data_IF_773394868513
#
_entry.id   IF_773394868513
#
_cell.length_a   1.000
_cell.length_b   1.000
_cell.length_c   1.000
_cell.angle_alpha   90.00
_cell.angle_beta   90.00
_cell.angle_gamma   90.00
#
_symmetry.space_group_name_H-M   'P 1'
#
loop_
_entity.id
_entity.type
_entity.pdbx_description
1 polymer ?
#
# COMPACT_ATOMS: atom_id res chain seq x y z
N UNK A 1 8.83 12.19 -12.82
CA UNK A 1 7.61 12.80 -11.85
C UNK A 1 6.68 11.96 -13.05
N UNK A 2 5.66 10.78 -12.14
CA UNK A 2 4.83 10.07 -13.18
C UNK A 2 3.72 10.03 -12.90
N UNK A 3 2.22 10.38 -13.76
CA UNK A 3 1.05 10.42 -13.71
C UNK A 3 0.92 8.59 -13.40
N UNK A 4 0.50 7.81 -11.88
CA UNK A 4 -0.11 6.61 -11.83
C UNK A 4 -1.27 6.80 -12.57
N UNK A 5 -1.07 6.36 -13.77
CA UNK A 5 -2.28 6.06 -14.47
C UNK A 5 -3.69 5.91 -13.89
N UNK A 6 -4.58 6.52 -14.88
CA UNK A 6 -6.57 6.44 -14.77
C UNK A 6 -6.27 5.14 -15.04
N UNK A 7 -7.52 4.74 -14.02
CA UNK A 7 -7.65 3.62 -14.07
C UNK A 7 -8.80 2.89 -15.38
N UNK A 8 -7.75 2.55 -16.36
CA UNK A 8 -8.08 1.61 -17.50
C UNK A 8 -8.88 0.33 -17.48
N UNK A 9 -9.70 0.76 -17.43
CA UNK A 9 -11.10 -0.63 -18.02
C UNK A 9 -9.76 -1.82 -18.79
N UNK A 10 -9.52 -2.78 -18.31
CA UNK A 10 -9.50 -4.33 -18.95
C UNK A 10 -10.04 -5.64 -18.41
N UNK A 11 -10.34 -6.12 -19.23
CA UNK A 11 -11.28 -7.36 -18.90
C UNK A 11 -10.95 -8.51 -17.60
N UNK A 12 -12.00 -8.59 -16.98
CA UNK A 12 -11.82 -9.84 -16.05
C UNK A 12 -11.60 -11.08 -16.21
N UNK A 13 -10.21 -11.24 -15.46
CA UNK A 13 -10.05 -12.36 -15.27
C UNK A 13 -11.05 -13.68 -14.36
N UNK A 14 -10.96 -14.61 -14.92
CA UNK A 14 -11.93 -15.62 -14.14
C UNK A 14 -11.64 -15.58 -12.12
N UNK A 15 -12.55 -15.26 -11.84
CA UNK A 15 -12.73 -14.87 -9.75
C UNK A 15 -12.95 -16.40 -9.11
N UNK A 16 -12.48 -17.53 -9.26
CA UNK A 16 -12.25 -18.73 -8.86
C UNK A 16 -11.52 -19.40 -8.40
N UNK A 17 -9.73 -18.97 -9.12
CA UNK A 17 -8.48 -19.63 -9.04
C UNK A 17 -8.05 -19.53 -7.73
N UNK A 18 -8.05 -20.11 -6.25
CA UNK A 18 -7.58 -19.89 -4.94
C UNK A 18 -6.13 -19.77 -5.30
N UNK A 19 -5.53 -18.60 -5.70
CA UNK A 19 -4.01 -17.93 -5.77
C UNK A 19 -2.95 -19.10 -5.01
N UNK A 20 -1.89 -19.34 -5.39
CA UNK A 20 -0.78 -19.76 -4.76
C UNK A 20 -0.36 -19.38 -3.34
N UNK A 21 -0.36 -20.29 -1.97
CA UNK A 21 0.02 -19.61 -1.19
C UNK A 21 1.00 -18.44 -1.35
N UNK A 22 0.95 -17.09 -0.73
CA UNK A 22 2.30 -16.45 -0.21
C UNK A 22 2.97 -16.63 0.48
N UNK A 23 4.15 -16.82 0.65
CA UNK A 23 5.31 -17.11 2.29
C UNK A 23 4.61 -16.16 2.73
N UNK A 24 4.53 -16.41 4.11
CA UNK A 24 4.05 -16.06 5.58
C UNK A 24 4.77 -15.55 6.06
N UNK A 25 4.43 -13.72 6.38
CA UNK A 25 5.33 -13.10 6.34
C UNK A 25 5.75 -12.88 7.72
N UNK A 26 6.50 -12.15 8.51
CA UNK A 26 6.72 -11.93 10.12
C UNK A 26 5.30 -10.79 9.92
N UNK A 27 4.44 -10.58 10.71
CA UNK A 27 3.59 -9.56 11.28
C UNK A 27 4.05 -7.96 10.82
N UNK A 28 3.27 -7.37 9.94
CA UNK A 28 3.95 -6.04 9.91
C UNK A 28 2.93 -4.87 9.38
N UNK A 29 3.12 -3.64 9.44
CA UNK A 29 2.64 -2.42 9.00
C UNK A 29 1.94 -2.69 8.03
N UNK A 30 0.28 -2.93 7.70
CA UNK A 30 0.02 -2.60 6.11
C UNK A 30 -1.40 -1.51 6.09
N UNK A 31 -1.57 -1.50 4.84
CA UNK A 31 -1.89 -0.14 4.96
C UNK A 31 -3.37 -0.28 3.91
N UNK A 32 -4.72 0.42 4.21
CA UNK A 32 -5.57 -0.12 3.01
C UNK A 32 -5.92 1.80 3.41
N UNK A 33 -6.02 2.36 1.60
CA UNK A 33 -6.12 3.92 1.91
C UNK A 33 -7.24 4.06 0.64
N UNK A 34 -7.85 4.97 0.27
CA UNK A 34 -8.32 5.72 -0.88
C UNK A 34 -8.34 7.10 -0.66
N UNK A 35 -8.36 7.45 -2.13
CA UNK A 35 -7.55 8.81 -2.24
C UNK A 35 -8.71 9.05 -2.97
N UNK A 36 -9.27 10.93 -2.74
CA UNK A 36 -10.05 11.99 -3.16
C UNK A 36 -9.00 12.97 -4.06
N UNK A 37 -10.04 13.57 -4.53
CA UNK A 37 -9.91 14.98 -5.04
C UNK A 37 -10.13 15.99 -4.45
N UNK A 38 -9.65 17.36 -4.28
CA UNK A 38 -8.75 17.98 -3.44
C UNK A 38 -8.22 19.51 -3.58
N UNK A 39 -9.16 20.54 -3.26
CA UNK A 39 -9.08 21.91 -3.41
C UNK A 39 -8.19 22.43 -2.13
N UNK A 40 -8.92 21.87 -1.15
CA UNK A 40 -8.56 21.97 0.56
C UNK A 40 -7.37 21.81 1.20
N UNK A 41 -6.84 22.98 1.84
CA UNK A 41 -5.18 22.35 2.41
C UNK A 41 -5.35 21.16 3.45
N UNK A 42 -4.74 20.58 3.76
CA UNK A 42 -4.55 19.57 4.39
C UNK A 42 -3.38 18.69 4.55
N UNK A 43 -3.20 18.18 6.03
CA UNK A 43 -1.82 17.02 6.46
C UNK A 43 -2.45 15.96 6.31
N UNK A 44 -1.56 15.02 6.15
CA UNK A 44 -1.62 13.53 6.31
C UNK A 44 -0.44 12.70 7.09
N UNK A 45 -0.38 12.15 7.87
CA UNK A 45 1.14 11.22 8.85
C UNK A 45 0.24 9.86 8.97
N UNK A 46 1.88 8.86 8.95
CA UNK A 46 1.49 7.70 9.41
C UNK A 46 2.83 7.50 9.89
N UNK A 47 2.42 6.12 10.83
CA UNK A 47 3.39 5.56 11.53
C UNK A 47 4.15 6.19 12.89
N UNK A 48 3.23 7.10 13.14
CA UNK A 48 3.63 7.91 14.30
C UNK A 48 3.61 7.16 15.86
N UNK A 49 3.85 7.13 16.84
CA UNK A 49 4.02 6.79 18.14
C UNK A 49 2.93 7.78 18.57
N UNK A 50 2.50 7.11 19.73
CA UNK A 50 1.07 8.05 20.33
C UNK A 50 1.77 9.39 20.89
N UNK A 51 3.05 9.12 21.44
CA UNK A 51 3.58 10.91 21.35
C UNK A 51 3.75 11.45 20.69
N UNK A 52 4.08 11.30 19.21
CA UNK A 52 4.21 12.05 17.87
C UNK A 52 2.81 12.20 17.44
N UNK A 53 1.88 11.44 17.92
CA UNK A 53 0.66 11.70 17.07
C UNK A 53 0.01 13.09 18.09
N UNK A 54 -0.26 13.21 19.37
CA UNK A 54 -0.46 14.17 21.12
C UNK A 54 0.20 14.83 20.23
N UNK A 55 1.71 15.45 20.05
CA UNK A 55 1.91 16.42 19.40
C UNK A 55 1.91 16.78 18.04
N UNK A 56 1.63 16.32 17.25
CA UNK A 56 1.44 16.47 15.60
C UNK A 56 -0.17 16.85 15.44
N UNK A 57 -0.78 16.70 16.57
CA UNK A 57 -2.23 17.03 16.77
C UNK A 57 -2.23 18.46 17.14
N UNK A 58 -1.83 18.56 18.89
CA UNK A 58 -1.60 20.03 19.08
C UNK A 58 -1.57 21.22 18.40
N UNK A 59 -0.10 20.94 17.55
CA UNK A 59 0.37 21.71 16.59
C UNK A 59 -0.34 21.90 15.36
N UNK A 60 -1.42 21.07 14.63
CA UNK A 60 -1.91 21.03 13.92
C UNK A 60 -3.45 21.78 14.34
N UNK A 61 -3.86 21.31 15.64
CA UNK A 61 -5.11 22.40 15.86
C UNK A 61 -4.62 23.54 16.03
N UNK A 62 -3.37 24.05 16.76
CA UNK A 62 -3.07 24.95 17.04
C UNK A 62 -3.02 26.32 15.68
N UNK A 63 -2.72 25.82 14.37
CA UNK A 63 -2.38 26.19 13.11
C UNK A 63 -3.72 26.21 12.76
N UNK A 64 -5.31 25.53 13.09
CA UNK A 64 -6.46 25.87 12.58
C UNK A 64 -6.53 24.46 11.83
N UNK A 65 -5.96 23.69 12.03
CA UNK A 65 -6.55 21.83 10.99
C UNK A 65 -6.93 21.22 12.00
N UNK A 66 -8.39 20.36 11.81
CA UNK A 66 -9.00 19.75 12.25
C UNK A 66 -9.00 18.39 11.87
N UNK A 67 -8.59 17.62 12.88
CA UNK A 67 -8.70 16.13 12.90
C UNK A 67 -10.02 15.51 11.65
N UNK A 68 -9.49 14.98 10.37
CA UNK A 68 -10.47 13.98 9.65
C UNK A 68 -11.04 12.50 10.29
N UNK A 69 -9.74 11.88 10.35
CA UNK A 69 -9.73 10.83 10.27
C UNK A 69 -8.69 10.31 10.83
N UNK A 70 -8.29 9.44 12.28
CA UNK A 70 -7.36 8.43 12.91
C UNK A 70 -7.68 6.93 12.13
N UNK A 71 -6.72 6.40 12.04
CA UNK A 71 -6.40 4.89 12.72
C UNK A 71 -5.51 4.57 13.57
N UNK A 72 -5.55 4.07 14.37
CA UNK A 72 -4.87 3.58 15.07
C UNK A 72 -4.16 1.92 14.72
N UNK A 73 -3.20 1.31 15.40
CA UNK A 73 -2.54 -0.09 15.29
C UNK A 73 -1.66 -0.34 15.77
N UNK A 74 -1.25 -1.84 15.58
CA UNK A 74 0.27 -2.21 16.95
C UNK A 74 0.57 -3.41 15.90
N UNK A 75 1.80 -3.27 15.76
CA UNK A 75 2.88 -4.37 15.51
C UNK A 75 3.50 -4.42 16.37
N UNK A 76 4.00 -5.82 16.46
CA UNK A 76 4.40 -6.52 17.63
C UNK A 76 3.84 -5.70 18.88
N UNK A 77 3.10 -5.45 19.31
CA UNK A 77 2.56 -4.43 20.30
C UNK A 77 3.11 -3.39 20.36
N UNK A 78 3.36 -2.81 20.06
CA UNK A 78 3.94 -1.21 19.85
C UNK A 78 2.60 -0.66 18.81
N UNK A 79 1.93 0.41 19.45
CA UNK A 79 1.08 1.31 18.72
C UNK A 79 1.77 2.48 18.52
N UNK A 80 0.86 2.64 16.54
CA UNK A 80 1.54 3.38 15.84
C UNK A 80 0.11 4.19 15.27
N UNK A 81 0.12 5.33 14.65
CA UNK A 81 -1.34 6.13 14.20
C UNK A 81 -1.02 6.45 12.98
N UNK A 82 -1.94 6.38 12.03
CA UNK A 82 -2.17 7.36 10.71
C UNK A 82 -2.94 8.40 11.24
N UNK A 83 -2.96 9.68 10.77
CA UNK A 83 -4.11 10.56 10.60
C UNK A 83 -4.00 11.73 9.61
N UNK A 84 -5.16 12.25 9.76
CA UNK A 84 -5.77 12.92 8.25
C UNK A 84 -6.16 14.49 9.10
N UNK A 85 -5.64 15.66 8.76
CA UNK A 85 -6.27 16.68 9.26
C UNK A 85 -6.81 17.87 8.01
N UNK A 86 -7.58 18.29 8.13
CA UNK A 86 -8.57 19.11 6.87
C UNK A 86 -8.07 20.96 7.72
N UNK A 87 -8.13 21.86 7.07
CA UNK A 87 -8.19 23.35 7.04
C UNK A 87 -9.01 23.52 7.36
N UNK A 88 -10.50 23.50 7.98
CA UNK A 88 -11.84 23.72 7.39
C UNK A 88 -12.21 24.00 8.97
N UNK A 89 -12.90 24.99 8.92
CA UNK A 89 -13.88 25.46 9.85
C UNK A 89 -15.18 24.63 10.03
N UNK A 90 -15.62 24.75 11.22
CA UNK A 90 -17.16 23.91 11.40
C UNK A 90 -17.86 23.87 13.24
N UNK A 91 -18.35 23.27 13.51
CA UNK A 91 -18.95 23.10 15.05
C UNK A 91 -17.79 22.95 15.56
N UNK A 92 -18.12 22.81 17.29
CA UNK A 92 -16.89 22.27 17.93
C UNK A 92 -17.25 20.87 17.89
N UNK A 93 -15.83 20.31 18.47
CA UNK A 93 -15.19 19.08 17.87
C UNK A 93 -14.29 18.36 19.14
N UNK A 94 -14.48 17.11 19.44
CA UNK A 94 -13.31 16.70 20.12
C UNK A 94 -12.83 15.10 19.57
N UNK A 95 -11.64 15.01 19.90
CA UNK A 95 -10.62 13.66 19.43
C UNK A 95 -10.18 13.13 20.84
N UNK A 96 -10.29 11.61 20.82
CA UNK A 96 -9.75 10.82 21.98
C UNK A 96 -9.02 10.03 21.51
N UNK A 97 -7.90 9.19 21.92
CA UNK A 97 -6.76 8.45 21.18
C UNK A 97 -6.38 7.37 22.72
N UNK A 98 -6.39 6.23 22.52
CA UNK A 98 -5.41 5.33 23.87
C UNK A 98 -6.70 4.93 24.73
N UNK A 99 -8.03 5.29 24.22
CA UNK A 99 -8.78 5.11 25.65
C UNK A 99 -8.79 3.10 24.86
N UNK A 100 -9.24 2.21 26.81
CA UNK A 100 -9.64 1.64 26.76
C UNK A 100 -11.25 1.16 26.38
N UNK A 101 -11.55 0.24 25.99
CA UNK A 101 -13.37 -0.30 25.67
C UNK A 101 -13.94 0.92 26.93
N UNK A 102 -13.56 0.17 28.44
CA UNK A 102 -14.73 1.05 29.38
C UNK A 102 -14.51 2.53 29.34
N UNK A 103 -13.10 3.08 28.80
CA UNK A 103 -12.47 4.75 28.48
C UNK A 103 -13.29 5.15 27.55
N UNK A 104 -13.56 4.94 26.36
CA UNK A 104 -14.23 4.75 25.49
C UNK A 104 -15.54 4.92 25.57
N UNK A 105 -15.93 3.93 26.25
CA UNK A 105 -17.73 3.93 26.52
C UNK A 105 -18.01 5.23 27.10
N UNK A 106 -17.42 5.53 28.28
CA UNK A 106 -17.59 6.43 29.23
C UNK A 106 -17.07 7.80 28.46
N UNK A 107 -16.29 7.70 27.43
CA UNK A 107 -15.78 9.55 26.48
C UNK A 107 -17.22 9.17 25.84
N UNK A 108 -17.84 8.21 24.75
CA UNK A 108 -18.88 8.31 24.37
C UNK A 108 -20.54 8.65 24.83
N UNK A 109 -20.51 8.24 26.10
CA UNK A 109 -21.67 8.56 26.75
C UNK A 109 -21.64 10.04 27.28
N UNK A 110 -20.56 10.73 27.87
CA UNK A 110 -20.39 11.92 27.66
C UNK A 110 -20.81 12.74 27.05
N UNK A 111 -19.96 12.79 25.83
CA UNK A 111 -20.09 13.06 24.77
C UNK A 111 -21.36 13.53 23.83
N UNK A 112 -22.16 11.65 24.07
CA UNK A 112 -23.52 12.23 23.53
C UNK A 112 -24.33 13.00 24.45
N UNK A 113 -24.29 12.74 25.84
CA UNK A 113 -24.88 14.21 26.62
C UNK A 113 -24.60 15.49 26.47
N UNK A 114 -23.68 15.61 25.61
CA UNK A 114 -23.18 17.30 25.40
C UNK A 114 -23.59 17.45 23.73
N UNK A 115 -24.64 16.81 23.33
CA UNK A 115 -24.93 16.62 22.12
C UNK A 115 -23.78 16.75 21.06
N UNK A 116 -22.40 15.72 21.25
CA UNK A 116 -21.60 15.78 19.81
C UNK A 116 -22.20 14.30 19.56
N UNK A 117 -21.70 13.75 18.38
CA UNK A 117 -22.33 12.89 17.58
C UNK A 117 -21.01 12.12 17.70
N UNK A 118 -20.29 10.87 17.10
CA UNK A 118 -19.18 9.78 17.16
C UNK A 118 -19.41 10.25 15.04
N UNK A 119 -18.07 10.52 14.81
CA UNK A 119 -18.27 10.65 13.23
C UNK A 119 -17.44 9.55 12.71
N UNK A 120 -16.09 9.18 13.62
CA UNK A 120 -15.62 7.89 13.35
C UNK A 120 -15.05 7.35 14.61
N UNK A 121 -14.42 5.58 14.60
CA UNK A 121 -13.68 5.06 15.89
C UNK A 121 -12.82 4.12 15.08
N UNK A 122 -11.75 3.98 15.52
CA UNK A 122 -10.95 3.19 15.06
C UNK A 122 -9.94 2.45 16.46
N UNK A 123 -11.11 0.76 16.37
CA UNK A 123 -10.19 -0.12 17.38
C UNK A 123 -8.73 -0.40 16.77
N UNK A 124 -8.15 -0.86 17.94
CA UNK A 124 -6.66 -1.48 17.53
C UNK A 124 -6.01 -2.48 18.53
N UNK A 125 -5.63 -3.45 18.71
CA UNK A 125 -5.00 -4.51 19.46
C UNK A 125 -4.50 -3.76 20.31
N UNK A 126 -3.83 -4.14 21.37
CA UNK A 126 -2.99 -3.67 22.25
C UNK A 126 -2.67 -4.55 23.66
N UNK A 127 -1.56 -5.62 23.42
CA UNK A 127 -1.53 -7.17 24.24
C UNK A 127 -2.98 -7.36 23.80
N UNK A 128 -3.61 -8.12 24.72
CA UNK A 128 -4.84 -9.01 24.85
C UNK A 128 -5.88 -8.61 24.47
N UNK A 129 -6.12 -6.92 24.95
CA UNK A 129 -7.09 -6.11 24.93
C UNK A 129 -6.95 -4.68 23.47
N UNK A 130 -8.42 -4.22 23.67
CA UNK A 130 -8.25 -3.84 22.70
C UNK A 130 -8.33 -1.82 23.24
N UNK A 131 -7.47 -1.12 21.93
CA UNK A 131 -7.84 0.83 22.36
C UNK A 131 -8.42 0.79 21.32
N UNK A 132 -8.61 2.40 21.55
CA UNK A 132 -10.19 3.21 20.93
C UNK A 132 -9.46 4.80 20.41
N UNK A 133 -9.23 4.94 19.13
CA UNK A 133 -9.56 6.37 19.03
C UNK A 133 -10.79 6.45 18.12
N UNK A 134 -11.19 7.91 18.11
CA UNK A 134 -12.46 8.41 17.76
C UNK A 134 -12.45 10.05 17.30
N UNK A 135 -13.20 11.12 16.74
CA UNK A 135 -13.37 11.78 16.58
C UNK A 135 -14.68 12.15 16.44
N UNK A 136 -15.34 13.07 17.14
CA UNK A 136 -16.78 13.48 17.71
C UNK A 136 -16.92 15.14 17.22
N UNK A 137 -18.31 15.38 15.93
CA UNK A 137 -18.46 16.98 16.10
C UNK A 137 -19.89 17.27 16.55
N UNK A 138 -19.71 18.10 17.61
CA UNK A 138 -21.37 19.02 18.10
C UNK A 138 -22.14 19.44 16.67
N UNK A 139 -22.85 18.52 16.49
CA UNK A 139 -23.99 18.86 15.31
C UNK A 139 -25.13 18.09 15.77
N UNK A 140 -26.09 18.55 14.85
CA UNK A 140 -27.81 18.09 14.97
C UNK A 140 -27.36 17.52 13.47
N UNK A 141 -28.69 16.71 13.03
CA UNK A 141 -28.90 15.58 12.01
C UNK A 141 -29.81 14.67 12.51
N UNK A 142 -29.59 13.39 11.13
CA UNK A 142 -30.91 12.33 11.84
C UNK A 142 -30.21 11.23 12.91
N UNK A 143 -31.18 10.87 13.26
CA UNK A 143 -31.15 9.48 14.31
C UNK A 143 -29.85 8.62 13.64
N UNK A 144 -28.95 8.69 15.00
CA UNK A 144 -27.45 7.99 14.63
C UNK A 144 -27.62 6.80 16.02
N UNK A 145 -26.24 5.65 15.52
CA UNK A 145 -26.27 4.60 17.10
C UNK A 145 -25.09 4.42 16.41
N UNK A 146 -24.42 4.06 17.43
CA UNK A 146 -22.95 3.23 17.11
C UNK A 146 -22.78 1.77 18.55
N UNK A 147 -21.52 0.86 17.66
CA UNK A 147 -21.80 -0.02 18.89
C UNK A 147 -20.31 -0.29 18.18
N UNK A 148 -19.53 -0.93 19.25
CA UNK A 148 -18.20 -1.30 19.22
C UNK A 148 -18.13 -2.94 20.40
N UNK A 149 -16.82 -3.50 20.00
CA UNK A 149 -16.62 -4.80 20.89
C UNK A 149 -17.65 -5.82 20.00
N UNK A 150 -18.24 -6.04 18.99
CA UNK A 150 -19.11 -7.01 18.24
C UNK A 150 -18.13 -7.69 17.50
N UNK A 151 -18.72 -9.31 17.77
CA UNK A 151 -18.39 -10.61 17.22
C UNK A 151 -18.74 -10.29 15.85
N UNK A 152 -18.03 -11.29 14.83
CA UNK A 152 -18.63 -10.95 13.46
C UNK A 152 -20.59 -11.39 13.16
N UNK A 153 -20.58 -12.61 13.85
CA UNK A 153 -22.30 -12.79 14.05
C UNK A 153 -22.79 -11.58 15.10
N UNK A 154 -22.71 -10.57 15.55
CA UNK A 154 -23.10 -9.60 16.36
C UNK A 154 -23.39 -8.72 15.89
N UNK A 155 -22.03 -8.47 14.98
CA UNK A 155 -21.75 -7.03 13.99
C UNK A 155 -23.19 -7.43 13.08
N UNK A 156 -22.91 -8.81 12.41
CA UNK A 156 -24.17 -9.02 10.41
C UNK A 156 -24.83 -8.86 11.47
N UNK A 157 -25.41 -9.21 12.91
CA UNK A 157 -27.09 -9.12 13.39
C UNK A 157 -27.22 -7.41 13.65
N UNK A 158 -27.02 -6.79 14.30
CA UNK A 158 -26.98 -5.24 14.52
C UNK A 158 -27.28 -4.28 13.19
N UNK A 159 -25.96 -4.77 11.99
CA UNK A 159 -26.24 -4.43 10.60
C UNK A 159 -27.33 -4.93 10.20
N UNK A 160 -27.81 -5.55 10.15
CA UNK A 160 -29.12 -5.77 9.57
C UNK A 160 -30.42 -5.17 10.21
N UNK A 161 -30.68 -5.81 11.53
CA UNK A 161 -31.50 -5.32 12.28
C UNK A 161 -31.50 -3.22 12.04
N UNK A 162 -30.33 -2.58 12.32
CA UNK A 162 -29.94 -1.38 11.80
C UNK A 162 -30.86 -1.04 10.73
N UNK A 163 -29.99 -1.85 9.52
CA UNK A 163 -30.56 -1.78 8.06
C UNK A 163 -32.05 -1.32 8.06
N UNK A 164 -32.43 -2.63 8.64
CA UNK A 164 -33.98 -2.56 8.20
C UNK A 164 -35.12 -1.89 8.90
N UNK A 165 -34.37 -0.97 10.39
CA UNK A 165 -34.95 0.54 10.44
C UNK A 165 -34.29 1.75 9.68
N UNK A 166 -33.84 1.93 8.69
CA UNK A 166 -33.75 2.84 7.71
C UNK A 166 -32.31 3.55 8.37
N UNK A 167 -31.60 2.81 9.01
CA UNK A 167 -30.19 3.36 9.23
C UNK A 167 -28.94 2.46 8.17
N UNK A 168 -28.01 4.12 8.05
CA UNK A 168 -27.12 3.15 6.88
C UNK A 168 -25.45 3.28 7.56
N UNK A 169 -24.87 2.25 7.35
CA UNK A 169 -23.61 2.41 7.90
C UNK A 169 -22.90 3.38 7.05
N UNK A 170 -21.84 4.25 8.59
CA UNK A 170 -21.41 5.62 7.70
C UNK A 170 -19.66 5.07 8.18
N UNK A 171 -19.64 4.50 9.00
CA UNK A 171 -18.17 3.94 9.78
C UNK A 171 -17.91 2.98 9.81
N UNK A 172 -16.91 2.17 9.62
CA UNK A 172 -16.62 0.69 9.98
C UNK A 172 -15.52 0.54 10.49
N UNK A 173 -14.90 0.13 11.71
CA UNK A 173 -13.69 -0.51 12.04
C UNK A 173 -13.81 -2.10 12.51
N UNK A 174 -12.87 -2.76 11.90
CA UNK A 174 -12.36 -3.98 12.09
C UNK A 174 -10.91 -3.93 12.78
N UNK A 175 -10.78 -4.76 14.34
CA UNK A 175 -9.26 -4.60 15.19
C UNK A 175 -9.58 -6.17 15.84
N UNK A 176 -7.85 -6.85 15.84
CA UNK A 176 -7.90 -7.58 17.36
C UNK A 176 -8.15 -7.52 18.60
N UNK A 177 -8.61 -8.26 19.28
CA UNK A 177 -8.84 -8.31 20.52
C UNK A 177 -8.80 -9.59 20.99
N UNK A 178 -7.80 -10.06 22.44
CA UNK A 178 -7.90 -11.56 22.40
C UNK A 178 -7.71 -12.81 20.98
N UNK A 179 -7.07 -12.05 20.44
CA UNK A 179 -6.68 -12.92 19.14
C UNK A 179 -7.80 -13.32 18.33
N UNK A 180 -9.08 -12.31 18.59
CA UNK A 180 -10.47 -12.28 17.77
C UNK A 180 -10.39 -11.11 16.98
N UNK A 181 -11.10 -11.22 15.85
CA UNK A 181 -11.76 -10.26 15.08
C UNK A 181 -13.06 -9.80 16.22
N UNK A 182 -12.69 -8.31 16.09
CA UNK A 182 -13.88 -7.46 16.66
C UNK A 182 -13.98 -6.17 15.89
N UNK A 183 -15.59 -5.73 15.64
CA UNK A 183 -16.36 -4.32 14.98
C UNK A 183 -16.56 -3.76 15.72
N UNK A 184 -16.34 -2.46 15.24
CA UNK A 184 -17.25 -0.89 15.45
C UNK A 184 -18.08 -0.28 14.43
N UNK A 185 -18.86 0.20 14.38
CA UNK A 185 -19.83 0.88 13.77
C UNK A 185 -20.69 1.55 14.08
N UNK A 186 -20.60 3.09 12.98
CA UNK A 186 -21.09 4.37 12.93
C UNK A 186 -22.04 4.09 11.62
N UNK A 187 -23.63 4.42 12.40
CA UNK A 187 -24.84 4.00 11.77
C UNK A 187 -25.76 5.56 11.63
N UNK A 188 -26.56 6.04 10.79
CA UNK A 188 -27.52 7.12 10.83
C UNK A 188 -28.54 6.75 9.99
N UNK A 189 -29.59 7.37 10.20
CA UNK A 189 -30.87 7.34 9.29
C UNK A 189 -31.00 8.46 8.13
N UNK A 190 -29.94 8.83 7.28
CA UNK A 190 -29.50 9.24 6.47
C UNK A 190 -29.86 8.78 4.91
N UNK A 191 -30.94 9.19 3.64
CA UNK A 191 -31.39 8.60 2.76
C UNK A 191 -30.85 9.21 1.36
N UNK A 192 -29.53 9.79 1.30
CA UNK A 192 -28.77 10.55 -0.07
C UNK A 192 -28.06 9.59 -1.04
N UNK A 193 -27.31 8.55 -1.04
CA UNK A 193 -26.14 7.94 -1.93
C UNK A 193 -26.75 6.11 -1.87
N UNK A 194 -26.43 5.58 -2.89
CA UNK A 194 -26.95 4.07 -3.06
C UNK A 194 -25.17 3.34 -2.27
N UNK A 195 -25.47 2.57 -1.64
CA UNK A 195 -24.16 2.22 -0.40
C UNK A 195 -24.14 0.41 -0.06
N UNK A 196 -22.99 0.15 0.02
CA UNK A 196 -22.96 -1.14 0.32
C UNK A 196 -21.70 -1.39 1.11
N UNK A 197 -21.99 -2.19 1.99
CA UNK A 197 -20.80 -2.91 3.02
C UNK A 197 -20.67 -3.95 3.02
N UNK A 198 -19.27 -4.54 3.63
CA UNK A 198 -19.37 -6.13 3.10
C UNK A 198 -17.77 -5.70 4.78
N UNK A 199 -17.95 -7.27 5.44
CA UNK A 199 -17.25 -7.58 6.37
C UNK A 199 -16.69 -9.04 6.62
N UNK A 200 -15.51 -9.04 7.35
CA UNK A 200 -14.93 -10.67 7.16
C UNK A 200 -14.53 -11.31 5.56
N UNK A 201 -14.41 -10.12 4.67
CA UNK A 201 -13.97 -11.04 3.68
C UNK A 201 -12.34 -10.77 3.22
N UNK A 202 -11.86 -12.39 3.38
CA UNK A 202 -10.13 -12.53 3.02
C UNK A 202 -9.46 -11.72 1.63
N UNK A 203 -8.22 -11.76 1.59
CA UNK A 203 -8.10 -10.63 0.92
C UNK A 203 -8.00 -10.71 -0.72
N UNK A 204 -8.64 -12.12 -1.60
CA UNK A 204 -9.17 -12.25 -2.56
C UNK A 204 -10.87 -11.92 -2.74
N UNK A 205 -11.31 -12.27 -1.54
CA UNK A 205 -13.09 -11.51 -1.70
C UNK A 205 -12.76 -9.88 -1.48
N UNK A 206 -11.54 -9.53 -0.92
CA UNK A 206 -12.13 -7.88 -1.13
C UNK A 206 -11.67 -7.36 -2.01
N UNK A 207 -10.72 -8.27 -2.66
CA UNK A 207 -10.28 -7.89 -4.03
C UNK A 207 -11.29 -7.59 -5.42
N UNK A 208 -11.97 -8.64 -4.86
CA UNK A 208 -13.27 -9.06 -6.31
C UNK A 208 -14.08 -8.00 -5.72
N UNK A 209 -14.65 -7.84 -4.59
CA UNK A 209 -15.48 -7.19 -4.51
C UNK A 209 -15.55 -5.37 -4.80
N UNK A 210 -13.91 -5.05 -4.16
CA UNK A 210 -13.33 -3.69 -4.77
C UNK A 210 -13.43 -3.25 -6.24
N UNK A 211 -12.94 -4.13 -6.85
CA UNK A 211 -13.02 -4.25 -8.50
C UNK A 211 -14.45 -4.36 -9.36
N UNK A 212 -15.22 -4.93 -8.59
CA UNK A 212 -17.03 -5.45 -9.03
C UNK A 212 -17.72 -3.66 -8.64
N UNK A 213 -17.32 -3.48 -7.58
CA UNK A 213 -18.00 -2.34 -6.76
C UNK A 213 -17.20 -0.88 -7.31
N UNK A 214 -16.50 -0.93 -7.82
CA UNK A 214 -15.62 -0.04 -8.35
C UNK A 214 -16.06 -0.01 -10.30
N UNK A 215 -16.38 -1.20 -10.51
CA UNK A 215 -16.64 -0.95 -12.13
C UNK A 215 -17.86 -0.50 -12.25
N UNK A 216 -18.85 -0.41 -11.18
CA UNK A 216 -20.73 -0.31 -11.02
C UNK A 216 -20.40 1.49 -10.64
N UNK A 217 -19.44 1.97 -10.61
CA UNK A 217 -18.79 3.82 -10.36
C UNK A 217 -19.06 3.75 -8.18
N UNK A 218 -19.02 3.03 -7.87
CA UNK A 218 -19.07 2.86 -6.40
C UNK A 218 -17.47 3.28 -6.00
N UNK A 219 -16.73 4.28 -4.60
CA UNK A 219 -15.81 4.53 -4.39
C UNK A 219 -16.13 3.58 -3.00
N UNK A 220 -14.62 3.41 -2.65
CA UNK A 220 -14.63 2.62 -1.64
C UNK A 220 -14.20 4.37 -0.21
N UNK A 221 -14.94 4.55 0.46
CA UNK A 221 -15.63 5.54 1.48
C UNK A 221 -14.40 5.48 2.39
N UNK A 222 -14.93 4.17 3.32
CA UNK A 222 -14.53 4.15 4.67
C UNK A 222 -14.04 2.29 4.63
N UNK A 223 -12.93 2.22 5.25
CA UNK A 223 -12.14 0.19 5.56
C UNK A 223 -11.39 0.61 6.54
N UNK A 224 -11.31 -0.86 7.12
CA UNK A 224 -9.98 -1.35 7.81
C UNK A 224 -9.98 -2.69 7.33
N UNK A 225 -8.59 -3.40 8.26
CA UNK A 225 -8.58 -4.76 8.00
C UNK A 225 -8.06 -5.34 9.69
N UNK A 226 -8.20 -6.42 9.55
CA UNK A 226 -7.18 -6.71 11.06
C UNK A 226 -7.05 -8.15 10.86
N UNK A 227 -5.81 -9.27 11.68
CA UNK A 227 -5.41 -10.00 11.26
C UNK A 227 -5.92 -11.14 12.42
N UNK A 228 -6.74 -12.36 11.64
CA UNK A 228 -7.38 -13.34 12.90
C UNK A 228 -6.64 -14.33 12.42
N UNK A 229 -5.98 -16.16 12.97
CA UNK A 229 -5.67 -16.54 12.35
C UNK A 229 -4.20 -16.74 11.24
N UNK A 230 -3.60 -15.78 11.31
CA UNK A 230 -2.83 -15.23 10.35
C UNK A 230 -2.92 -15.18 9.00
N UNK A 231 -4.67 -14.85 8.84
CA UNK A 231 -5.21 -14.06 7.96
C UNK A 231 -5.60 -12.77 7.94
N UNK A 232 -5.93 -12.17 7.06
CA UNK A 232 -5.95 -10.89 6.88
C UNK A 232 -7.87 -10.53 6.99
N UNK A 233 -8.14 -10.17 7.59
CA UNK A 233 -10.04 -9.77 6.89
C UNK A 233 -10.19 -8.24 7.39
N UNK A 234 -10.60 -8.22 5.71
CA UNK A 234 -11.47 -6.54 5.85
C UNK A 234 -12.55 -6.31 6.03
N UNK A 235 -12.89 -4.87 6.12
CA UNK A 235 -14.26 -5.03 6.47
C UNK A 235 -14.42 -3.11 5.73
N UNK A 236 -15.29 -2.74 5.27
CA UNK A 236 -15.48 -2.22 3.85
C UNK A 236 -16.76 -1.46 3.45
N UNK A 237 -17.22 -0.16 3.27
CA UNK A 237 -17.90 0.78 2.82
C UNK A 237 -17.45 0.96 1.76
N UNK A 238 -18.67 1.03 0.73
CA UNK A 238 -18.58 1.71 -0.83
C UNK A 238 -19.83 2.33 -0.69
N UNK A 239 -19.73 3.73 -1.23
CA UNK A 239 -20.70 4.39 -1.82
C UNK A 239 -20.37 4.95 -3.19
N UNK A 240 -21.92 4.86 -3.89
CA UNK A 240 -21.88 5.43 -5.20
C UNK A 240 -21.84 7.31 -5.31
N UNK A 241 -20.42 7.77 -5.41
CA UNK A 241 -20.33 9.08 -5.81
C UNK A 241 -20.10 9.49 -6.98
N UNK A 242 -20.34 10.73 -7.52
CA UNK A 242 -19.72 11.38 -8.31
C UNK A 242 -18.51 11.37 -8.98
N UNK A 243 -17.75 11.66 -7.44
CA UNK A 243 -16.30 11.83 -7.76
C UNK A 243 -15.68 10.03 -7.90
N UNK A 244 -14.56 10.49 -8.64
CA UNK A 244 -13.75 8.95 -8.76
C UNK A 244 -12.67 9.07 -7.59
N UNK A 245 -12.54 7.86 -7.21
CA UNK A 245 -11.56 7.52 -5.69
C UNK A 245 -10.32 6.45 -6.75
N UNK A 246 -9.03 6.48 -5.83
CA UNK A 246 -7.88 5.88 -6.19
C UNK A 246 -7.96 4.87 -4.84
N UNK A 247 -7.96 3.82 -4.95
CA UNK A 247 -7.84 2.96 -3.44
C UNK A 247 -6.60 1.85 -3.70
N UNK A 248 -5.87 2.26 -2.61
CA UNK A 248 -4.74 0.38 -2.55
C UNK A 248 -4.59 -0.02 -1.16
N UNK A 249 -4.61 -1.19 -1.20
CA UNK A 249 -4.77 -2.32 0.18
C UNK A 249 -3.23 -3.20 -0.08
N UNK A 250 -3.24 -3.84 1.60
CA UNK A 250 -1.84 -4.64 2.01
C UNK A 250 -0.55 -3.69 1.78
N UNK A 251 -0.67 -2.21 1.88
CA UNK A 251 0.39 -1.66 1.37
C UNK A 251 1.77 -2.00 2.15
N UNK A 252 2.56 -1.86 2.27
CA UNK A 252 3.64 -1.98 3.51
C UNK A 252 3.78 -0.44 3.67
N UNK A 253 4.17 -0.15 4.70
CA UNK A 253 4.69 1.43 5.33
C UNK A 253 5.59 2.27 3.91
N UNK A 254 6.94 1.22 3.21
CA UNK A 254 7.47 2.33 2.56
C UNK A 254 6.49 2.07 0.98
N UNK A 255 5.72 1.51 0.60
CA UNK A 255 4.62 1.41 -0.60
C UNK A 255 3.61 2.66 -0.18
N UNK A 256 3.14 2.51 0.98
CA UNK A 256 1.91 3.46 1.14
C UNK A 256 2.94 4.77 1.16
N UNK A 257 3.92 5.20 1.30
CA UNK A 257 5.32 6.36 1.04
C UNK A 257 4.78 7.19 0.30
N UNK A 258 5.46 5.77 -0.74
CA UNK A 258 5.87 6.23 -2.10
C UNK A 258 4.68 6.36 -2.91
N UNK A 259 3.12 6.17 -2.63
CA UNK A 259 1.92 5.97 -3.46
C UNK A 259 1.11 7.21 -3.06
N UNK A 260 1.70 7.77 -1.64
CA UNK A 260 1.34 9.00 -1.09
C UNK A 260 1.88 10.10 -1.64
N UNK A 261 3.61 10.18 -2.21
CA UNK A 261 4.06 11.18 -2.30
C UNK A 261 3.44 11.32 -3.50
N UNK A 262 3.24 10.28 -4.86
CA UNK A 262 2.80 10.55 -6.61
C UNK A 262 1.94 10.95 -6.19
N UNK A 263 0.67 10.24 -6.09
CA UNK A 263 -0.89 10.38 -5.72
C UNK A 263 -0.78 12.23 -5.49
N UNK A 264 -0.06 12.61 -4.25
CA UNK A 264 -0.40 13.77 -3.80
C UNK A 264 0.28 14.24 -5.23
N UNK A 265 1.28 14.16 -5.16
CA UNK A 265 1.89 15.30 -6.67
C UNK A 265 1.15 15.65 -7.27
N UNK A 266 0.02 14.64 -8.08
CA UNK A 266 -0.61 14.47 -8.97
C UNK A 266 -2.47 15.15 -8.51
N UNK A 267 -2.37 15.76 -7.60
CA UNK A 267 -3.43 16.51 -6.98
C UNK A 267 -4.45 15.60 -6.27
N UNK A 268 -4.22 14.47 -5.86
CA UNK A 268 -5.11 13.27 -4.51
C UNK A 268 -4.63 14.09 -3.26
N UNK A 269 -6.15 13.74 -2.67
CA UNK A 269 -5.61 13.44 -0.88
C UNK A 269 -5.88 12.04 -0.49
N UNK A 270 -5.41 11.79 1.09
CA UNK A 270 -6.19 10.36 1.63
C UNK A 270 -7.49 10.96 1.71
N UNK A 271 -8.35 10.05 1.38
CA UNK A 271 -9.77 10.33 1.78
C UNK A 271 -10.13 9.46 3.40
N UNK A 272 -9.24 8.17 3.66
CA UNK A 272 -8.82 7.57 4.92
C UNK A 272 -7.86 7.05 4.52
N UNK A 273 -6.80 6.72 5.83
CA UNK A 273 -5.66 5.65 5.58
C UNK A 273 -6.03 4.98 7.23
N UNK A 274 -6.40 3.31 6.85
CA UNK A 274 -6.15 2.43 7.83
C UNK A 274 -5.25 1.87 7.76
N UNK A 275 -4.28 1.13 8.96
CA UNK A 275 -2.70 0.51 9.78
C UNK A 275 -3.75 -0.14 10.20
N UNK A 276 -3.06 -1.11 9.83
CA UNK A 276 -3.14 -2.54 10.79
C UNK A 276 -2.15 -3.40 10.51
N UNK A 277 -1.79 -4.45 11.25
CA UNK A 277 -0.89 -5.57 11.92
C UNK A 277 -1.28 -6.72 10.86
N UNK A 278 -1.02 -6.73 9.88
CA UNK A 278 -0.76 -7.54 8.62
C UNK A 278 0.37 -8.83 8.13
N UNK A 279 -0.33 -9.92 7.33
CA UNK A 279 1.19 -10.85 7.33
C UNK A 279 0.78 -10.62 5.63
N UNK A 280 -0.23 -10.60 4.48
CA UNK A 280 -0.45 -10.76 3.22
C UNK A 280 -0.10 -9.37 2.57
N UNK A 281 0.83 -8.91 3.00
CA UNK A 281 1.16 -7.41 1.84
C UNK A 281 0.94 -7.94 0.12
N UNK A 282 0.37 -7.01 -0.73
CA UNK A 282 -0.40 -7.01 -1.63
C UNK A 282 0.43 -5.96 -2.43
N UNK A 283 0.73 -4.92 -2.07
CA UNK A 283 1.20 -3.62 -2.80
C UNK A 283 2.49 -3.55 -2.24
N UNK A 284 3.73 -4.15 -2.74
CA UNK A 284 5.24 -3.84 -2.14
C UNK A 284 6.37 -3.20 -3.16
N UNK A 285 6.39 -2.18 -3.49
CA UNK A 285 7.42 -1.61 -4.34
C UNK A 285 8.23 -1.18 -2.93
N UNK A 286 9.75 -1.53 -3.76
CA UNK A 286 11.51 -0.83 -3.19
C UNK A 286 11.16 0.16 -3.80
N UNK A 287 11.74 1.25 -3.00
CA UNK A 287 12.55 2.22 -3.86
C UNK A 287 14.13 1.87 -4.27
N UNK A 288 13.53 1.41 -5.47
CA UNK A 288 15.00 0.83 -6.06
C UNK A 288 15.67 2.24 -6.57
N UNK A 289 16.71 2.50 -6.81
CA UNK A 289 17.27 3.54 -7.44
C UNK A 289 17.54 2.91 -8.97
N UNK A 290 17.02 3.12 -9.75
CA UNK A 290 17.54 2.30 -11.07
C UNK A 290 18.62 3.62 -11.58
N UNK A 291 19.74 3.36 -11.83
CA UNK A 291 20.67 4.54 -12.75
C UNK A 291 20.10 4.39 -14.17
N UNK A 292 19.93 5.11 -14.58
CA UNK A 292 20.00 5.41 -16.78
C UNK A 292 21.19 4.84 -16.96
N UNK A 293 21.53 3.54 -18.08
CA UNK A 293 22.66 3.12 -18.27
C UNK A 293 23.57 4.44 -19.02
N UNK A 294 24.80 4.55 -18.78
CA UNK A 294 25.75 5.75 -19.45
C UNK A 294 26.50 5.47 -20.71
N UNK A 295 26.27 4.21 -21.34
CA UNK A 295 26.61 3.63 -22.99
C UNK A 295 25.35 2.65 -23.40
N UNK A 296 25.50 2.77 -24.83
CA UNK A 296 24.78 2.31 -25.23
C UNK A 296 24.50 0.04 -24.57
N UNK A 297 25.10 -0.53 -24.57
CA UNK A 297 25.57 -1.80 -24.35
C UNK A 297 25.49 -2.09 -23.15
N UNK A 298 25.54 -0.88 -22.36
CA UNK A 298 25.81 -1.18 -20.75
C UNK A 298 24.64 -1.55 -19.60
N UNK A 299 23.24 -1.63 -19.77
CA UNK A 299 22.22 -1.71 -19.15
C UNK A 299 22.69 -3.07 -17.74
N UNK A 300 23.73 -4.13 -18.18
CA UNK A 300 24.24 -5.06 -17.15
C UNK A 300 24.93 -4.18 -16.31
N UNK A 301 26.14 -3.05 -16.43
CA UNK A 301 26.46 -2.41 -15.53
C UNK A 301 25.43 -1.36 -14.73
N UNK A 302 24.99 -0.53 -15.25
CA UNK A 302 23.23 -0.02 -14.68
C UNK A 302 22.72 -0.68 -14.16
N UNK A 303 22.44 -2.04 -14.07
CA UNK A 303 21.88 -3.06 -13.26
C UNK A 303 22.84 -3.17 -11.72
N UNK A 304 23.47 -3.94 -12.70
CA UNK A 304 24.38 -4.42 -11.07
C UNK A 304 25.27 -3.24 -10.00
N UNK A 305 25.63 -2.00 -10.57
CA UNK A 305 25.72 -0.84 -9.49
C UNK A 305 24.48 0.18 -9.19
N UNK A 306 23.49 -0.11 -9.84
CA UNK A 306 22.44 -0.05 -8.72
C UNK A 306 21.55 -1.06 -7.77
N UNK A 307 22.07 -2.29 -8.18
CA UNK A 307 21.92 -2.98 -7.06
C UNK A 307 22.92 -3.39 -5.67
N UNK A 308 24.19 -2.66 -6.23
CA UNK A 308 25.14 -2.33 -5.38
C UNK A 308 24.26 -1.29 -4.40
N UNK A 309 24.10 -0.48 -5.36
CA UNK A 309 23.58 1.25 -4.54
C UNK A 309 22.52 0.94 -3.43
N UNK A 310 21.41 -0.04 -3.89
CA UNK A 310 20.35 -0.44 -3.25
C UNK A 310 20.97 -1.16 -2.05
N UNK A 311 21.36 -2.31 -1.88
CA UNK A 311 21.56 -2.97 -0.82
C UNK A 311 22.77 -1.89 0.32
N UNK A 312 23.57 -1.52 -0.52
CA UNK A 312 24.69 -0.47 0.00
C UNK A 312 24.68 0.46 -0.32
N UNK A 313 24.12 1.85 0.07
CA UNK A 313 23.82 3.25 -0.12
C UNK A 313 25.25 4.02 -0.24
N UNK A 314 25.96 3.45 0.91
CA UNK A 314 27.33 3.98 0.58
C UNK A 314 28.69 3.19 -0.60
N UNK A 315 28.05 2.28 -1.06
CA UNK A 315 29.01 1.76 -2.07
C UNK A 315 29.88 2.74 -2.92
N UNK A 316 30.94 2.24 -2.98
CA UNK A 316 31.62 3.12 -4.48
C UNK A 316 31.71 2.77 -5.85
N UNK A 317 30.62 0.99 -6.44
CA UNK A 317 30.52 1.00 -6.99
C UNK A 317 30.00 1.53 -8.12
N UNK A 318 30.55 2.72 -9.10
CA UNK A 318 30.02 2.93 -10.40
C UNK A 318 29.63 2.23 -11.81
N UNK A 319 28.91 2.56 -12.92
CA UNK A 319 28.94 1.32 -14.11
C UNK A 319 30.03 1.69 -14.70
N UNK A 320 30.65 2.54 -14.35
CA UNK A 320 32.68 2.36 -15.33
C UNK A 320 32.97 1.23 -14.30
N UNK A 321 33.20 1.33 -12.96
CA UNK A 321 33.67 0.45 -12.40
C UNK A 321 33.69 -0.97 -12.56
N UNK A 322 32.36 -1.14 -12.70
CA UNK A 322 31.38 -2.57 -12.63
C UNK A 322 31.97 -3.10 -14.52
N UNK A 323 31.70 -2.20 -15.23
CA UNK A 323 33.23 -2.42 -16.62
C UNK A 323 33.99 -2.60 -16.82
N UNK A 324 34.93 -1.90 -16.05
CA UNK A 324 36.61 -1.70 -15.62
C UNK A 324 36.53 -3.36 -15.13
N UNK A 325 36.18 -3.62 -14.32
CA UNK A 325 36.03 -5.18 -13.12
C UNK A 325 35.55 -6.53 -14.14
N UNK A 326 34.49 -5.69 -15.09
CA UNK A 326 33.89 -7.14 -16.19
C UNK A 326 34.95 -7.15 -17.33
N UNK A 327 35.88 -6.36 -17.51
CA UNK A 327 36.90 -6.40 -18.90
C UNK A 327 38.31 -6.18 -18.55
N UNK A 328 38.61 -6.20 -17.33
CA UNK A 328 40.02 -6.27 -16.91
C UNK A 328 40.75 -5.23 -17.10
N UNK A 329 40.12 -3.84 -16.93
CA UNK A 329 40.41 -2.32 -17.96
C UNK A 329 40.33 -1.55 -16.51
N UNK A 330 40.67 -0.20 -16.58
CA UNK A 330 40.75 0.56 -15.42
C UNK A 330 40.68 2.02 -16.39
N UNK A 331 40.35 2.38 -17.25
CA UNK A 331 39.77 3.32 -18.37
C UNK A 331 38.30 3.61 -19.32
N UNK A 332 37.46 2.19 -18.65
CA UNK A 332 36.35 2.53 -18.63
C UNK A 332 35.57 3.78 -17.80
N UNK A 333 36.25 4.54 -17.59
CA UNK A 333 35.86 5.72 -17.08
C UNK A 333 35.71 7.00 -17.74
N UNK A 334 36.47 6.65 -18.62
CA UNK A 334 37.39 7.66 -19.99
C UNK A 334 37.37 7.17 -21.06
N UNK A 335 38.37 7.23 -22.06
CA UNK A 335 38.39 6.62 -23.30
C UNK A 335 37.91 5.67 -23.69
N UNK A 336 37.80 4.51 -23.03
CA UNK A 336 37.07 3.19 -22.95
C UNK A 336 35.54 3.00 -23.39
N UNK A 337 35.13 4.33 -22.43
CA UNK A 337 33.66 3.94 -22.57
C UNK A 337 32.64 3.57 -23.46
N UNK A 338 33.57 4.34 -24.53
CA UNK A 338 32.86 5.02 -25.85
C UNK A 338 33.58 3.70 -27.17
N UNK A 339 34.45 3.10 -26.77
CA UNK A 339 35.16 1.86 -27.74
C UNK A 339 35.11 0.69 -26.81
N UNK A 340 36.00 0.09 -26.26
CA UNK A 340 36.61 -1.20 -25.65
C UNK A 340 35.62 -1.35 -24.57
N UNK A 341 34.98 -0.84 -24.15
CA UNK A 341 34.10 -1.46 -22.61
C UNK A 341 32.52 -1.05 -23.66
N UNK A 342 32.37 -0.54 -24.16
CA UNK A 342 31.00 -0.60 -24.84
C UNK A 342 30.15 -1.83 -25.53
N UNK A 343 30.44 -2.56 -24.84
CA UNK A 343 30.07 -3.92 -25.46
C UNK A 343 29.18 -4.92 -24.45
N UNK A 344 28.03 -5.52 -25.23
CA UNK A 344 27.34 -6.86 -24.14
C UNK A 344 28.13 -7.20 -23.31
N UNK A 345 27.36 -7.60 -22.58
CA UNK A 345 28.05 -8.50 -21.13
C UNK A 345 26.93 -9.53 -20.23
N UNK A 346 27.59 -10.33 -19.52
CA UNK A 346 26.89 -10.76 -18.59
C UNK A 346 26.41 -10.26 -17.51
N UNK A 347 25.62 -10.13 -17.14
CA UNK A 347 24.89 -9.55 -16.06
C UNK A 347 25.24 -10.07 -14.25
N UNK A 348 25.44 -11.97 -14.55
CA UNK A 348 26.04 -12.78 -13.69
C UNK A 348 26.73 -12.40 -12.93
N UNK A 349 27.93 -12.24 -13.66
CA UNK A 349 29.05 -11.88 -13.46
C UNK A 349 29.31 -10.11 -12.59
N UNK A 350 28.60 -9.54 -13.43
CA UNK A 350 28.77 -8.37 -13.12
C UNK A 350 28.11 -8.47 -11.50
N UNK A 351 26.88 -8.78 -11.06
CA UNK A 351 26.18 -9.28 -9.75
C UNK A 351 27.50 -10.02 -9.08
N UNK A 352 28.05 -10.70 -9.57
CA UNK A 352 29.29 -11.47 -8.60
C UNK A 352 29.94 -10.56 -8.33
N UNK A 353 30.56 -9.59 -9.18
CA UNK A 353 31.89 -8.47 -8.67
C UNK A 353 30.82 -7.18 -8.13
N UNK A 354 29.84 -7.25 -7.88
CA UNK A 354 29.24 -6.22 -7.02
C UNK A 354 28.71 -6.87 -5.22
N UNK A 355 29.20 -8.51 -5.51
CA UNK A 355 29.01 -9.16 -4.43
C UNK A 355 27.11 -9.66 -3.95
N UNK A 356 26.59 -8.85 -5.10
CA UNK A 356 24.70 -8.88 -4.87
C UNK A 356 24.45 -10.20 -5.76
N UNK A 357 24.37 -10.91 -5.82
CA UNK A 357 23.73 -12.35 -7.08
C UNK A 357 24.12 -13.01 -5.73
N UNK A 358 23.00 -13.71 -5.68
CA UNK A 358 22.94 -15.45 -5.24
C UNK A 358 22.51 -16.02 -5.49
N UNK A 359 21.89 -16.13 -7.07
CA UNK A 359 21.69 -17.34 -7.83
C UNK A 359 21.02 -16.98 -9.45
N UNK A 360 21.56 -17.45 -10.81
CA UNK A 360 20.63 -16.71 -11.60
C UNK A 360 19.90 -18.65 -12.03
N UNK A 361 18.78 -18.22 -12.81
CA UNK A 361 18.06 -19.06 -13.40
C UNK A 361 17.99 -18.95 -14.88
N UNK A 362 17.92 -20.01 -15.74
CA UNK A 362 17.70 -19.78 -17.44
C UNK A 362 16.25 -19.90 -17.77
N UNK A 363 15.18 -19.31 -16.54
CA UNK A 363 13.46 -19.36 -16.64
C UNK A 363 13.10 -18.23 -16.71
N UNK A 364 11.97 -18.06 -16.86
CA UNK A 364 10.55 -17.25 -16.76
C UNK A 364 10.35 -17.32 -15.69
N UNK A 365 10.41 -17.08 -14.24
CA UNK A 365 9.86 -16.53 -12.95
C UNK A 365 9.04 -17.03 -12.59
N UNK A 366 7.86 -17.88 -11.80
CA UNK A 366 6.68 -17.17 -11.60
C UNK A 366 6.15 -16.00 -11.07
N UNK A 367 4.92 -15.41 -11.12
CA UNK A 367 4.41 -14.28 -10.48
C UNK A 367 4.84 -14.07 -8.88
N UNK A 368 4.79 -15.35 -8.43
CA UNK A 368 4.84 -15.78 -6.66
C UNK A 368 6.05 -16.12 -6.66
N UNK A 369 7.21 -16.27 -7.67
CA UNK A 369 8.69 -16.00 -7.17
C UNK A 369 8.66 -14.85 -7.00
N UNK A 370 8.20 -13.69 -8.14
CA UNK A 370 8.60 -12.47 -8.08
C UNK A 370 8.02 -11.88 -6.53
N UNK A 371 6.34 -11.84 -6.51
CA UNK A 371 6.27 -11.59 -4.83
C UNK A 371 7.29 -11.85 -4.07
N UNK A 372 7.49 -13.35 -3.75
CA UNK A 372 8.52 -13.61 -3.02
C UNK A 372 9.53 -12.56 -1.98
N UNK A 373 10.81 -12.70 -3.54
CA UNK A 373 11.57 -11.86 -3.68
C UNK A 373 11.23 -10.09 -3.42
N UNK A 374 10.40 -9.34 -3.91
CA UNK A 374 10.02 -8.50 -3.39
C UNK A 374 9.82 -8.30 -1.92
N UNK A 375 8.83 -9.02 -1.61
CA UNK A 375 8.08 -9.26 -0.43
C UNK A 375 9.63 -8.81 0.70
N UNK A 376 10.23 -9.65 0.25
CA UNK A 376 11.84 -10.17 1.49
C UNK A 376 12.79 -9.08 0.81
N UNK A 377 12.00 -7.48 0.28
CA UNK A 377 13.16 -6.58 0.19
C UNK A 377 14.30 -7.14 -1.10
N UNK A 378 14.05 -7.91 -1.68
CA UNK A 378 14.95 -8.49 -2.91
C UNK A 378 15.07 -8.19 -4.10
N UNK A 379 15.35 -7.07 -5.17
CA UNK A 379 14.70 -6.83 -6.67
C UNK A 379 15.46 -8.13 -7.46
N UNK A 380 14.53 -8.82 -8.15
CA UNK A 380 14.67 -9.86 -8.92
C UNK A 380 15.21 -8.93 -10.46
N UNK A 381 16.48 -9.39 -10.80
CA UNK A 381 16.72 -8.94 -12.10
C UNK A 381 16.58 -9.50 -13.15
N UNK A 382 16.24 -9.15 -14.13
CA UNK A 382 15.45 -10.17 -15.43
C UNK A 382 16.38 -10.08 -16.67
N UNK A 383 16.92 -11.14 -17.54
CA UNK A 383 16.88 -10.73 -18.90
C UNK A 383 15.96 -10.64 -19.87
N UNK A 384 15.84 -9.79 -20.41
CA UNK A 384 14.61 -9.67 -21.64
C UNK A 384 15.48 -9.83 -23.23
N UNK A 385 15.08 -10.96 -24.21
CA UNK A 385 15.69 -10.69 -25.04
C UNK A 385 14.67 -10.77 -26.61
N UNK A 386 15.03 -10.52 -27.71
CA UNK A 386 14.45 -10.67 -28.71
C UNK A 386 14.83 -11.33 -29.83
N UNK A 387 14.40 -12.02 -30.90
CA UNK A 387 13.89 -13.10 -31.87
C UNK A 387 15.16 -12.43 -32.82
N UNK A 388 15.25 -11.06 -33.23
CA UNK A 388 16.08 -10.40 -34.25
C UNK A 388 17.82 -10.22 -33.09
N UNK A 389 18.09 -10.75 -32.00
CA UNK A 389 19.30 -10.63 -31.23
C UNK A 389 18.94 -9.72 -30.31
N UNK A 390 20.38 -9.51 -29.65
CA UNK A 390 20.09 -8.66 -28.48
C UNK A 390 20.15 -8.77 -27.25
N UNK A 391 19.57 -8.50 -26.29
CA UNK A 391 19.03 -8.17 -25.15
C UNK A 391 19.34 -7.50 -24.03
N UNK A 392 18.17 -7.11 -23.22
CA UNK A 392 18.36 -6.34 -22.32
C UNK A 392 18.18 -6.89 -20.79
N UNK A 393 18.71 -5.77 -19.86
CA UNK A 393 18.59 -6.34 -18.22
C UNK A 393 17.04 -5.34 -17.18
N UNK A 394 16.84 -5.93 -17.28
CA UNK A 394 15.48 -4.69 -16.53
C UNK A 394 15.63 -5.51 -15.01
N UNK A 395 14.75 -4.47 -13.86
CA UNK A 395 14.22 -5.54 -12.28
C UNK A 395 13.25 -5.10 -12.08
N UNK A 396 12.63 -6.37 -12.30
CA UNK A 396 11.38 -6.35 -11.19
C UNK A 396 11.77 -5.68 -9.65
N UNK A 397 10.89 -4.82 -9.33
CA UNK A 397 11.36 -3.76 -8.22
C UNK A 397 9.81 -3.62 -7.33
N UNK A 398 9.16 -3.82 -7.73
CA UNK A 398 7.45 -3.98 -7.15
C UNK A 398 6.50 -5.01 -7.46
N UNK A 399 5.66 -5.00 -6.72
CA UNK A 399 4.37 -5.91 -7.08
C UNK A 399 3.09 -5.17 -6.82
N UNK A 400 1.93 -5.17 -7.46
CA UNK A 400 0.76 -4.62 -7.08
C UNK A 400 -0.33 -6.15 -7.60
N UNK A 401 -1.01 -5.14 -7.07
CA UNK A 401 -2.56 -6.27 -7.19
C UNK A 401 -2.93 -6.33 -8.90
N UNK A 402 -3.76 -7.54 -9.47
CA UNK A 402 -4.01 -7.56 -10.68
C UNK A 402 -2.63 -7.94 -11.55
N UNK A 403 -2.49 -8.61 -10.46
CA UNK A 403 -0.92 -9.29 -11.31
C UNK A 403 0.07 -7.92 -12.45
N UNK A 404 0.33 -7.19 -11.70
CA UNK A 404 1.44 -6.34 -12.19
C UNK A 404 2.49 -6.63 -11.50
N UNK A 405 3.51 -5.94 -11.83
CA UNK A 405 5.17 -5.98 -11.63
C UNK A 405 5.98 -4.27 -11.84
N UNK A 406 6.28 -3.53 -10.73
CA UNK A 406 7.11 -2.31 -11.14
C UNK A 406 8.80 -2.56 -11.63
N UNK A 407 8.41 -2.37 -13.43
CA UNK A 407 10.10 -2.60 -13.52
C UNK A 407 10.76 -1.59 -13.89
N UNK A 408 11.86 -1.38 -13.39
CA UNK A 408 12.82 -0.78 -13.32
C UNK A 408 13.94 -0.60 -13.94
N UNK A 409 13.96 0.33 -15.29
CA UNK A 409 14.28 -0.12 -16.70
C UNK A 409 15.80 0.92 -17.13
N UNK A 410 16.68 0.05 -16.79
CA UNK A 410 18.05 1.54 -17.32
C UNK A 410 17.93 2.31 -18.62
N UNK A 411 17.41 1.51 -19.32
CA UNK A 411 17.92 2.25 -20.67
C UNK A 411 16.92 3.59 -20.69
N UNK A 412 15.47 3.35 -20.49
CA UNK A 412 15.40 4.94 -19.57
C UNK A 412 15.62 5.79 -18.07
N UNK A 413 15.92 4.60 -17.30
CA UNK A 413 16.36 5.21 -16.09
C UNK A 413 15.04 5.89 -15.26
N UNK A 414 14.00 4.64 -15.80
CA UNK A 414 12.47 4.66 -15.30
C UNK A 414 11.94 3.34 -14.45
N UNK A 415 10.98 3.32 -13.54
CA UNK A 415 10.50 2.66 -13.09
C UNK A 415 8.74 2.98 -13.70
N UNK A 416 8.41 1.71 -14.23
CA UNK A 416 6.96 1.69 -14.81
C UNK A 416 6.25 0.28 -14.27
N UNK A 417 4.89 0.38 -13.85
CA UNK A 417 4.07 -0.33 -13.79
C UNK A 417 3.91 -1.46 -15.32
N UNK A 418 3.57 -2.99 -15.06
CA UNK A 418 3.93 -2.98 -16.50
C UNK A 418 3.18 -4.57 -15.92
N UNK A 419 1.88 -5.43 -16.84
CA UNK A 419 1.32 -5.99 -16.41
C UNK A 419 2.31 -7.80 -16.65
N UNK A 420 2.33 -8.54 -15.77
CA UNK A 420 3.29 -9.66 -15.66
C UNK A 420 3.16 -10.22 -16.73
N UNK A 421 2.19 -10.63 -17.50
CA UNK A 421 2.26 -11.50 -18.97
C UNK A 421 2.66 -10.51 -20.03
N UNK A 422 2.76 -9.42 -19.66
CA UNK A 422 3.13 -8.50 -20.64
C UNK A 422 4.76 -8.66 -20.68
N UNK A 423 5.48 -8.63 -19.05
CA UNK A 423 6.78 -8.63 -18.58
C UNK A 423 7.14 -9.70 -19.17
N UNK A 424 6.68 -10.90 -19.22
CA UNK A 424 6.93 -12.45 -20.16
C UNK A 424 7.23 -12.55 -20.82
N UNK A 425 6.17 -12.28 -21.88
CA UNK A 425 6.49 -12.38 -23.26
C UNK A 425 6.28 -11.62 -24.33
N UNK A 426 6.11 -10.01 -23.66
CA UNK A 426 6.07 -8.61 -24.58
C UNK A 426 6.32 -7.23 -24.49
N UNK A 427 8.02 -7.66 -23.84
CA UNK A 427 8.24 -6.81 -22.69
C UNK A 427 8.74 -5.55 -23.74
N UNK A 428 8.56 -4.53 -24.15
CA UNK A 428 8.55 -3.63 -25.02
C UNK A 428 8.30 -3.80 -26.71
N UNK A 429 7.08 -4.25 -26.55
CA UNK A 429 6.20 -4.88 -28.12
C UNK A 429 6.65 -6.46 -28.31
N UNK A 430 7.79 -7.01 -28.26
CA UNK A 430 8.68 -7.92 -28.59
C UNK A 430 9.27 -8.92 -27.90
N UNK A 431 9.78 -8.52 -26.90
CA UNK A 431 11.08 -8.97 -25.70
C UNK A 431 10.03 -9.94 -24.84
N UNK A 432 11.31 -11.06 -24.46
CA UNK A 432 10.99 -12.26 -23.91
C UNK A 432 11.77 -12.71 -22.71
N UNK A 433 11.06 -12.33 -21.68
CA UNK A 433 12.06 -12.83 -20.21
C UNK A 433 12.81 -14.06 -20.88
N UNK A 434 13.92 -13.88 -20.82
CA UNK A 434 14.58 -15.66 -20.44
C UNK A 434 15.52 -16.01 -19.22
N UNK A 435 15.86 -14.98 -18.65
CA UNK A 435 16.92 -15.30 -17.06
C UNK A 435 16.67 -14.66 -16.32
N UNK A 436 16.46 -14.81 -14.65
CA UNK A 436 16.22 -14.41 -13.74
C UNK A 436 17.72 -14.74 -12.63
N UNK A 437 18.07 -13.22 -12.08
CA UNK A 437 19.03 -12.92 -11.22
C UNK A 437 18.19 -12.75 -9.91
N UNK A 438 18.40 -13.72 -9.32
CA UNK A 438 18.15 -13.22 -7.34
C UNK A 438 19.22 -12.82 -7.26
N UNK A 439 19.09 -11.96 -6.02
CA UNK A 439 20.00 -11.05 -5.61
C UNK A 439 19.86 -11.13 -4.40
N UNK A 440 20.71 -10.13 -3.74
CA UNK A 440 20.78 -10.81 -1.75
C UNK A 440 21.69 -9.39 -1.27
N UNK A 441 21.63 -9.01 -0.10
CA UNK A 441 22.10 -7.96 0.75
C UNK A 441 23.55 -7.96 0.48
#
# INVERSE_FOLDING_TARGET
MFPIGESRRFAVPDPQAPGPRRVKMTVQALFLASWERSDGAWIARHGLTAAQYQATFEQNAAQGFRLRAVSGYSVNGTPAFTAIWDKTGGPAWAARHGLTGAQYQQAFDQFAQQGYRLKMVSGYGVGAGANFAAVWDQSSGPAWTARHGLSSTQYQQAFDQLAGQGYRLRWVSVYTESGQVRYAGVWDKSSSTSWVARHGLEEAAFRAAAQSYGAQGYDLVCGNAATEGGKDYYAALWEKTPATSVMHHGMTASTYQIKFDDLSAQGWRPAFVAGYAGEDPVDVVLRFPIQRQLQGQWCWAAVAASVSRYYRPGTTWTQCSVADRQWGRTDCCGTGATGACNNPSILQTALTNVGHLNRQTAVQESLQTVENEVVAGRPLCIRIAWAGGGGHFVVASGIEDEDFVWVSDPGGGTTALVAYDTLRSAYAGSGSWTHSYFTRA
#
